data_IF_254499879609
#
_entry.id   IF_254499879609
#
_cell.length_a   1.000
_cell.length_b   1.000
_cell.length_c   1.000
_cell.angle_alpha   90.00
_cell.angle_beta   90.00
_cell.angle_gamma   90.00
#
_symmetry.space_group_name_H-M   'P 1'
#
loop_
_entity.id
_entity.type
_entity.pdbx_description
1 polymer ?
#
# COMPACT_ATOMS: atom_id res chain seq x y z
N UNK A 1 6.79 32.92 -3.23
CA UNK A 1 7.80 32.61 -2.16
C UNK A 1 7.57 30.51 -1.49
N UNK A 2 8.68 30.46 -1.75
CA UNK A 2 9.26 28.63 -1.59
C UNK A 2 9.10 28.10 0.03
N UNK A 3 7.96 27.78 0.56
CA UNK A 3 8.04 27.08 2.05
C UNK A 3 8.90 26.25 2.46
N UNK A 4 9.90 26.46 2.90
CA UNK A 4 10.90 25.86 3.71
C UNK A 4 10.64 24.97 5.03
N UNK A 5 10.86 23.32 4.90
CA UNK A 5 10.21 23.14 6.28
C UNK A 5 11.11 23.49 7.16
N UNK A 6 11.04 24.20 8.48
CA UNK A 6 12.28 24.69 9.27
C UNK A 6 13.23 23.31 9.68
N UNK A 7 14.36 23.66 9.60
CA UNK A 7 15.48 22.66 10.16
C UNK A 7 15.42 21.85 11.53
N UNK A 8 14.51 22.83 12.30
CA UNK A 8 14.10 21.96 13.81
C UNK A 8 13.01 19.98 13.50
N UNK A 9 12.35 20.80 12.46
CA UNK A 9 11.65 19.82 12.49
C UNK A 9 12.09 18.41 10.89
N UNK A 10 13.05 19.21 10.10
CA UNK A 10 13.20 18.54 9.06
C UNK A 10 13.43 16.78 9.49
N UNK A 11 14.21 16.34 10.49
CA UNK A 11 14.76 15.39 10.72
C UNK A 11 13.32 14.20 10.92
N UNK A 12 12.17 15.07 11.61
CA UNK A 12 11.08 14.61 11.69
C UNK A 12 9.64 14.42 10.53
N UNK A 13 10.21 15.15 9.21
CA UNK A 13 9.20 14.75 8.64
C UNK A 13 9.21 14.49 7.57
N UNK A 14 8.59 13.56 6.90
CA UNK A 14 8.97 13.13 5.22
C UNK A 14 7.67 13.13 4.68
N UNK A 15 7.82 13.37 3.24
CA UNK A 15 6.82 13.96 2.66
C UNK A 15 7.19 13.02 1.16
N UNK A 16 5.92 12.52 1.27
CA UNK A 16 5.60 11.55 0.07
C UNK A 16 4.29 11.72 -0.84
N UNK A 17 4.14 10.62 -1.58
CA UNK A 17 2.87 10.26 -1.70
C UNK A 17 2.06 9.04 -1.42
N UNK A 18 0.65 8.81 -1.68
CA UNK A 18 0.23 7.41 -2.00
C UNK A 18 0.51 7.04 -3.58
N UNK A 19 1.48 5.86 -3.42
CA UNK A 19 1.85 5.72 -4.95
C UNK A 19 2.83 6.26 -5.63
N UNK A 20 3.58 5.76 -6.91
CA UNK A 20 4.19 6.42 -7.53
C UNK A 20 4.12 6.27 -9.42
N UNK A 21 3.37 5.31 -9.74
CA UNK A 21 3.96 5.03 -11.24
C UNK A 21 2.79 5.39 -12.02
N UNK A 22 3.05 6.79 -12.02
CA UNK A 22 2.20 7.59 -13.04
C UNK A 22 2.74 8.69 -13.98
N UNK A 23 2.48 8.06 -15.15
CA UNK A 23 2.73 8.65 -16.62
C UNK A 23 2.46 10.35 -16.40
N UNK A 24 1.23 10.61 -16.17
CA UNK A 24 0.82 12.02 -15.82
C UNK A 24 1.97 12.71 -14.86
N UNK A 25 2.72 12.59 -14.62
CA UNK A 25 3.79 12.98 -13.44
C UNK A 25 4.75 13.37 -14.54
N UNK A 26 4.73 12.91 -16.01
CA UNK A 26 5.91 13.29 -16.58
C UNK A 26 6.18 14.68 -17.30
N UNK A 27 7.42 15.16 -16.86
CA UNK A 27 7.34 16.37 -16.89
C UNK A 27 7.11 17.58 -15.77
N UNK A 28 6.94 16.65 -14.88
CA UNK A 28 6.32 17.22 -13.50
C UNK A 28 7.65 16.66 -11.99
N UNK A 29 7.81 15.65 -11.96
CA UNK A 29 8.41 14.81 -11.38
C UNK A 29 9.21 13.63 -12.49
N UNK A 30 8.81 13.24 -13.44
CA UNK A 30 9.12 12.16 -14.36
C UNK A 30 10.51 12.96 -15.31
N UNK A 31 11.13 12.59 -16.42
CA UNK A 31 11.66 12.69 -17.68
C UNK A 31 10.72 12.91 -18.39
N UNK A 32 10.00 13.65 -19.04
CA UNK A 32 9.23 13.71 -20.14
C UNK A 32 9.48 12.80 -21.36
N UNK A 33 10.88 12.72 -21.93
CA UNK A 33 11.27 11.93 -23.02
C UNK A 33 11.86 10.27 -22.36
N UNK A 34 11.77 10.10 -21.19
CA UNK A 34 12.46 8.63 -21.20
C UNK A 34 10.98 7.98 -21.15
N UNK A 35 11.66 6.64 -21.84
CA UNK A 35 10.27 5.47 -21.90
C UNK A 35 10.45 4.82 -20.57
N UNK A 36 9.46 5.05 -19.45
CA UNK A 36 9.50 4.19 -18.43
C UNK A 36 9.56 2.78 -18.38
N UNK A 37 9.85 2.00 -17.82
CA UNK A 37 9.24 0.64 -17.48
C UNK A 37 9.11 0.52 -16.24
N UNK A 38 8.14 -0.45 -15.74
CA UNK A 38 7.57 -0.09 -14.14
C UNK A 38 8.02 -0.40 -13.05
N UNK A 39 9.85 -0.43 -13.01
CA UNK A 39 10.47 -0.52 -12.10
C UNK A 39 11.08 0.68 -12.21
N UNK A 40 11.34 1.82 -13.44
CA UNK A 40 11.97 2.41 -13.31
C UNK A 40 11.35 4.36 -12.52
N UNK A 41 10.08 3.96 -12.38
CA UNK A 41 9.32 4.82 -11.75
C UNK A 41 9.60 4.97 -10.06
N UNK A 42 10.15 3.81 -9.55
CA UNK A 42 10.67 4.40 -7.98
C UNK A 42 11.70 4.42 -7.69
N UNK A 43 12.68 4.42 -8.73
CA UNK A 43 14.24 4.99 -8.28
C UNK A 43 14.27 6.25 -8.97
N UNK A 44 13.48 7.36 -9.84
CA UNK A 44 13.05 8.60 -10.47
C UNK A 44 12.54 9.26 -9.45
N UNK A 45 11.46 8.43 -8.75
CA UNK A 45 10.55 8.96 -7.18
C UNK A 45 11.32 9.36 -6.51
N UNK A 46 12.23 8.32 -5.72
CA UNK A 46 13.33 8.23 -5.07
C UNK A 46 14.56 8.94 -4.75
N UNK A 47 14.94 10.17 -6.40
CA UNK A 47 15.56 11.33 -6.44
C UNK A 47 14.69 12.31 -5.52
N UNK A 48 13.45 12.46 -5.73
CA UNK A 48 12.80 13.71 -5.24
C UNK A 48 11.99 13.98 -4.13
N UNK A 49 12.00 12.60 -3.86
CA UNK A 49 11.37 12.09 -2.29
C UNK A 49 11.56 10.85 -1.63
N UNK A 50 11.98 11.21 -0.21
CA UNK A 50 12.12 10.39 0.75
C UNK A 50 11.72 9.27 1.86
N UNK A 51 9.76 9.15 0.76
CA UNK A 51 9.11 7.93 1.36
C UNK A 51 7.93 8.02 0.41
N UNK A 52 7.56 6.93 0.41
CA UNK A 52 6.58 6.61 -0.50
C UNK A 52 5.12 5.96 0.34
N UNK A 53 4.02 5.78 0.09
CA UNK A 53 2.90 4.88 0.92
C UNK A 53 2.85 3.42 -0.56
N UNK A 54 3.01 2.59 -0.55
CA UNK A 54 2.73 1.65 -1.31
C UNK A 54 1.11 1.12 -0.88
N UNK A 55 0.78 1.39 -1.69
CA UNK A 55 -0.88 1.10 -1.74
C UNK A 55 -1.16 -0.26 -2.89
N UNK A 56 -0.92 -0.74 -3.95
CA UNK A 56 -0.86 -1.72 -4.52
C UNK A 56 -1.59 -3.15 -3.96
N UNK A 57 -0.94 -3.11 -2.89
CA UNK A 57 -0.95 -4.28 -1.98
C UNK A 57 -2.08 -4.25 -1.60
N UNK A 58 -2.68 -3.24 -1.04
CA UNK A 58 -3.79 -3.28 -0.45
C UNK A 58 -5.56 -3.68 -0.73
N UNK A 59 -4.88 -3.89 -2.57
CA UNK A 59 -6.19 -4.48 -3.03
C UNK A 59 -5.45 -6.40 -3.49
N UNK A 60 -6.79 -7.32 -2.00
CA UNK A 60 -5.88 -8.19 -1.78
C UNK A 60 -7.17 -9.02 -1.98
N UNK A 61 -8.02 -8.51 -1.25
CA UNK A 61 -9.18 -9.19 -1.24
C UNK A 61 -10.16 -9.95 -2.66
N UNK A 62 -9.50 -11.02 -2.89
CA UNK A 62 -10.21 -11.65 -4.05
C UNK A 62 -11.20 -12.79 -3.79
N UNK A 63 -12.35 -12.59 -4.65
CA UNK A 63 -13.11 -14.16 -3.87
C UNK A 63 -13.36 -15.42 -3.64
N UNK A 64 -11.90 -15.88 -4.29
CA UNK A 64 -11.24 -17.21 -4.34
C UNK A 64 -9.82 -17.01 -3.20
N UNK A 65 -9.60 -16.37 -3.15
CA UNK A 65 -8.25 -16.07 -1.80
C UNK A 65 -7.91 -14.55 -1.63
N UNK A 66 -7.15 -14.40 -0.41
CA UNK A 66 -6.64 -13.40 -0.10
C UNK A 66 -5.68 -13.35 -1.73
N UNK A 67 -4.64 -12.12 -1.98
CA UNK A 67 -3.74 -12.46 -2.82
C UNK A 67 -2.85 -10.84 -1.84
N UNK A 68 -1.28 -12.05 -1.50
CA UNK A 68 -0.09 -11.12 -1.02
C UNK A 68 0.59 -11.27 -2.01
N UNK A 69 1.90 -9.77 -1.76
CA UNK A 69 2.65 -9.23 -2.69
C UNK A 69 3.62 -10.55 -3.04
N UNK A 70 4.70 -10.44 -4.22
CA UNK A 70 5.39 -11.19 -4.22
C UNK A 70 6.29 -10.90 -3.63
N UNK A 71 7.64 -11.90 -3.02
CA UNK A 71 8.77 -11.65 -2.41
C UNK A 71 10.02 -10.74 -3.10
N UNK A 72 9.98 -10.76 -4.62
CA UNK A 72 10.61 -10.67 -5.27
C UNK A 72 10.61 -9.35 -5.62
N UNK A 73 9.22 -9.15 -5.93
CA UNK A 73 8.56 -7.37 -6.03
C UNK A 73 9.03 -6.44 -4.81
N UNK A 74 8.74 -6.98 -3.20
CA UNK A 74 9.09 -6.19 -2.48
C UNK A 74 11.03 -6.20 -2.41
N UNK A 75 11.97 -7.15 -2.77
CA UNK A 75 12.72 -7.27 -2.66
C UNK A 75 13.50 -5.91 -3.72
N UNK A 76 12.77 -6.06 -4.73
CA UNK A 76 13.44 -5.19 -6.11
C UNK A 76 12.84 -3.58 -5.84
N UNK A 77 11.83 -3.08 -4.87
CA UNK A 77 11.43 -2.18 -4.04
C UNK A 77 12.54 -1.75 -3.36
N UNK A 78 12.63 -2.32 -2.29
CA UNK A 78 13.49 -2.23 -1.54
C UNK A 78 15.24 -1.86 -1.94
N UNK A 79 15.71 -2.25 -2.96
CA UNK A 79 16.69 -2.15 -3.84
C UNK A 79 16.96 -1.37 -4.69
N UNK A 80 15.25 -0.54 -4.82
CA UNK A 80 15.42 0.36 -6.20
C UNK A 80 15.61 1.64 -5.57
N UNK A 81 15.77 1.97 -4.21
CA UNK A 81 15.82 3.27 -3.62
C UNK A 81 17.02 3.29 -2.35
N UNK A 82 17.89 4.53 -2.15
CA UNK A 82 18.63 4.55 -1.08
C UNK A 82 18.46 4.09 -0.35
N UNK A 83 19.22 4.02 1.02
CA UNK A 83 19.22 3.53 2.18
C UNK A 83 18.27 4.52 3.39
N UNK A 84 18.30 5.86 3.41
CA UNK A 84 17.40 6.52 3.93
C UNK A 84 15.85 7.06 3.47
N UNK A 85 15.68 5.81 2.64
CA UNK A 85 14.11 5.92 2.25
C UNK A 85 13.00 5.06 2.73
N UNK A 86 12.16 6.01 3.34
CA UNK A 86 11.21 4.73 3.65
C UNK A 86 9.88 4.79 3.50
N UNK A 87 9.28 2.88 3.45
CA UNK A 87 8.17 2.87 3.18
C UNK A 87 6.86 2.63 4.03
N UNK A 88 5.86 3.47 3.75
CA UNK A 88 4.65 2.93 4.29
C UNK A 88 4.13 2.18 3.48
N UNK A 89 3.11 1.02 4.03
CA UNK A 89 2.31 -0.09 3.75
C UNK A 89 1.46 0.20 4.17
N UNK A 90 0.21 -0.18 2.97
CA UNK A 90 -1.27 -0.58 3.69
C UNK A 90 -0.92 -2.07 3.33
N UNK A 91 -1.65 -2.32 4.77
CA UNK A 91 -2.17 -3.62 5.26
C UNK A 91 -3.28 -3.92 4.01
N UNK A 92 -3.18 -5.35 3.83
CA UNK A 92 -3.79 -5.96 2.45
C UNK A 92 -5.80 -5.66 2.94
N UNK A 93 -6.69 -5.39 2.43
CA UNK A 93 -7.61 -4.92 2.32
C UNK A 93 -8.73 -6.39 2.99
N UNK A 94 -8.30 -7.28 2.30
CA UNK A 94 -8.58 -8.75 2.97
C UNK A 94 -8.47 -8.90 4.06
N UNK A 95 -7.47 -7.89 5.61
CA UNK A 95 -7.57 -8.25 6.83
C UNK A 95 -7.89 -6.93 6.88
N UNK A 96 -8.41 -5.88 6.39
CA UNK A 96 -9.48 -4.55 7.42
C UNK A 96 -10.17 -4.42 6.27
N UNK A 97 -11.59 -5.29 5.59
CA UNK A 97 -12.37 -5.25 5.28
C UNK A 97 -13.61 -6.44 5.71
N UNK A 98 -14.96 -6.21 6.63
CA UNK A 98 -15.67 -6.99 6.70
C UNK A 98 -16.42 -8.08 5.91
N UNK A 99 -17.04 -7.19 4.71
CA UNK A 99 -17.61 -7.86 3.45
C UNK A 99 -16.32 -7.73 1.95
N UNK A 100 -16.61 -8.51 1.31
CA UNK A 100 -16.68 -8.62 -0.35
C UNK A 100 -17.25 -7.14 -0.65
N UNK A 101 -16.39 -6.30 -1.82
CA UNK A 101 -17.24 -5.43 -2.21
C UNK A 101 -18.74 -5.72 -3.10
N UNK A 102 -19.54 -4.76 -3.17
CA UNK A 102 -20.79 -4.63 -3.80
C UNK A 102 -20.58 -5.01 -4.87
N UNK A 103 -19.75 -4.11 -6.03
CA UNK A 103 -19.71 -4.30 -7.11
C UNK A 103 -18.88 -5.48 -7.52
N UNK A 104 -19.05 -6.84 -7.95
CA UNK A 104 -18.01 -7.52 -8.45
C UNK A 104 -18.41 -8.03 -10.19
N UNK A 105 -17.70 -9.10 -10.60
CA UNK A 105 -17.98 -9.30 -12.08
C UNK A 105 -19.11 -10.38 -12.22
N UNK A 106 -19.40 -10.55 -13.32
CA UNK A 106 -20.42 -11.25 -13.05
C UNK A 106 -20.62 -12.87 -12.97
N UNK A 107 -19.06 -13.40 -13.30
CA UNK A 107 -18.69 -14.37 -12.60
C UNK A 107 -18.93 -14.75 -10.48
N UNK A 108 -18.42 -13.68 -10.16
CA UNK A 108 -18.65 -13.34 -8.77
C UNK A 108 -19.36 -12.97 -8.01
N UNK A 109 -20.88 -12.34 -8.79
CA UNK A 109 -21.48 -11.85 -8.07
C UNK A 109 -22.50 -12.41 -6.54
N UNK A 110 -21.84 -13.39 -6.64
CA UNK A 110 -22.43 -14.25 -5.60
C UNK A 110 -22.15 -13.90 -4.23
N UNK A 111 -20.29 -13.46 -4.66
CA UNK A 111 -19.76 -12.83 -3.54
C UNK A 111 -20.21 -11.36 -2.54
N UNK A 112 -21.17 -10.72 -3.98
CA UNK A 112 -21.25 -9.12 -3.29
C UNK A 112 -21.99 -9.33 -2.02
N UNK A 113 -21.04 -8.31 -0.96
CA UNK A 113 -21.54 -8.08 0.25
C UNK A 113 -21.31 -9.29 1.16
N UNK A 114 -20.63 -10.50 0.44
CA UNK A 114 -20.33 -11.89 1.07
C UNK A 114 -19.49 -11.07 2.59
N UNK A 115 -19.76 -12.10 4.06
CA UNK A 115 -18.80 -11.80 5.16
C UNK A 115 -17.23 -12.20 4.45
N UNK A 116 -16.38 -11.25 4.82
CA UNK A 116 -15.09 -11.67 4.50
C UNK A 116 -14.22 -12.54 5.16
N UNK A 117 -14.00 -14.14 5.48
CA UNK A 117 -13.47 -14.61 6.12
C UNK A 117 -11.66 -14.03 6.92
N UNK A 118 -10.85 -13.76 6.58
CA UNK A 118 -9.97 -13.03 6.17
C UNK A 118 -10.39 -11.35 7.28
N UNK A 119 -10.93 -11.01 7.53
CA UNK A 119 -11.24 -9.72 8.82
C UNK A 119 -10.59 -9.98 9.85
N UNK A 120 -9.29 -9.22 9.92
CA UNK A 120 -8.52 -9.10 11.39
C UNK A 120 -8.22 -10.84 11.87
N UNK A 121 -7.41 -11.33 10.40
CA UNK A 121 -6.81 -12.81 10.42
C UNK A 121 -5.12 -12.01 10.43
N UNK A 122 -4.88 -13.12 11.70
CA UNK A 122 -3.42 -13.11 12.04
C UNK A 122 -2.51 -13.83 11.73
N UNK A 123 -3.09 -15.06 10.99
CA UNK A 123 -2.30 -15.67 10.38
C UNK A 123 -1.96 -14.74 8.85
N UNK A 124 -2.68 -14.60 8.29
CA UNK A 124 -2.45 -13.84 6.87
C UNK A 124 -2.00 -12.37 6.93
N UNK A 125 -2.21 -11.75 7.88
CA UNK A 125 -1.17 -11.02 8.47
C UNK A 125 0.40 -11.30 8.72
N UNK A 126 0.95 -12.42 9.64
CA UNK A 126 1.91 -12.99 9.55
C UNK A 126 2.81 -13.46 8.29
N UNK A 127 2.02 -13.75 7.76
CA UNK A 127 2.21 -14.02 6.14
C UNK A 127 2.87 -12.90 5.32
N UNK A 128 1.80 -11.88 5.51
CA UNK A 128 1.87 -10.35 4.96
C UNK A 128 3.37 -9.94 5.32
N UNK A 129 3.84 -9.80 6.35
CA UNK A 129 4.59 -9.08 7.23
C UNK A 129 6.46 -9.93 6.68
N UNK A 130 5.92 -11.32 7.38
CA UNK A 130 7.43 -12.15 6.67
C UNK A 130 7.81 -11.79 4.88
N UNK A 131 6.28 -11.40 4.18
CA UNK A 131 6.99 -11.01 2.94
C UNK A 131 7.59 -9.72 2.75
N UNK A 132 7.50 -8.84 3.70
CA UNK A 132 8.02 -7.37 3.62
C UNK A 132 8.88 -7.73 4.33
N UNK A 133 9.73 -8.74 5.14
CA UNK A 133 11.38 -8.74 5.52
C UNK A 133 12.24 -8.46 4.59
N UNK A 134 12.31 -7.90 3.05
CA UNK A 134 13.40 -7.82 2.28
C UNK A 134 13.52 -6.16 2.42
N UNK A 135 12.37 -5.78 2.61
CA UNK A 135 12.56 -4.20 2.97
C UNK A 135 13.24 -3.58 4.30
N UNK A 136 13.66 -4.61 4.96
CA UNK A 136 14.39 -4.31 6.52
C UNK A 136 14.21 -2.70 7.31
N UNK A 137 15.14 -2.10 6.86
CA UNK A 137 15.59 -0.71 7.91
C UNK A 137 14.33 0.31 7.22
N UNK A 138 14.27 -0.20 5.45
CA UNK A 138 13.27 0.71 4.70
C UNK A 138 11.61 0.31 4.75
N UNK A 139 11.38 -0.55 5.68
CA UNK A 139 9.96 -0.84 6.37
C UNK A 139 9.57 0.59 7.13
N UNK A 140 8.90 1.23 7.07
CA UNK A 140 8.06 2.42 7.96
C UNK A 140 7.21 1.43 8.65
N UNK A 141 5.64 2.62 8.87
CA UNK A 141 4.67 1.68 9.84
C UNK A 141 3.46 0.65 8.32
N UNK A 142 3.16 -0.07 8.87
CA UNK A 142 1.93 -0.89 8.38
C UNK A 142 0.46 0.09 8.33
N UNK A 143 -0.11 0.47 7.88
CA UNK A 143 -0.98 1.33 8.11
C UNK A 143 -2.18 0.73 7.68
N UNK A 144 -3.09 0.34 8.43
CA UNK A 144 -4.77 -0.55 8.47
C UNK A 144 -5.78 0.59 7.92
N UNK A 145 -6.18 0.60 7.30
CA UNK A 145 -7.14 0.97 6.58
C UNK A 145 -8.54 0.70 6.56
N UNK A 146 -9.43 0.52 7.24
CA UNK A 146 -10.61 0.00 7.93
C UNK A 146 -11.67 1.37 6.74
N UNK A 147 -12.83 0.34 6.06
CA UNK A 147 -14.02 1.02 5.51
C UNK A 147 -14.76 1.22 6.30
N UNK A 148 -15.49 2.51 6.34
CA UNK A 148 -16.82 2.81 6.76
C UNK A 148 -17.62 1.31 7.53
N UNK A 149 -17.59 1.20 8.93
CA UNK A 149 -17.88 0.33 9.39
C UNK A 149 -19.38 0.89 10.05
N UNK A 150 -20.53 0.27 9.67
CA UNK A 150 -21.77 0.75 10.07
C UNK A 150 -22.69 -0.66 10.82
N UNK A 151 -23.48 -0.53 11.43
CA UNK A 151 -24.39 -1.17 12.24
C UNK A 151 -24.74 -2.90 11.82
N UNK A 152 -25.03 -2.52 9.77
CA UNK A 152 -25.01 -4.03 9.35
C UNK A 152 -23.87 -4.41 9.07
N UNK A 153 -22.48 -4.10 8.90
CA UNK A 153 -21.39 -4.46 8.69
C UNK A 153 -20.94 -5.16 10.06
N UNK A 154 -21.11 -4.54 11.01
CA UNK A 154 -20.17 -4.24 12.26
C UNK A 154 -21.37 -3.71 13.36
N UNK A 155 -22.20 -4.59 14.51
CA UNK A 155 -22.90 -4.47 14.97
C UNK A 155 -22.70 -3.89 16.49
N UNK A 156 -21.81 -4.05 16.72
CA UNK A 156 -20.94 -3.77 18.07
C UNK A 156 -19.98 -3.74 18.27
N UNK A 157 -18.91 -2.73 19.04
CA UNK A 157 -17.49 -3.05 19.47
C UNK A 157 -17.10 -4.48 19.56
N UNK A 158 -17.90 -4.81 20.39
CA UNK A 158 -18.28 -6.87 20.42
C UNK A 158 -17.64 -7.57 19.97
N UNK A 159 -18.02 -7.58 18.77
CA UNK A 159 -17.79 -8.24 17.55
C UNK A 159 -16.64 -7.71 16.28
N UNK A 160 -15.92 -6.70 16.78
CA UNK A 160 -14.90 -6.64 16.33
C UNK A 160 -13.68 -6.86 17.36
#
# INVERSE_FOLDING_TARGET
MMLRVPNTISSYLRIGTCSWKYDSWKGLIYDPEKNYEPNDYLKDYAEHYNTVEIDQWFWSLFPTRAKLPNAETVKIYSESVPDGFLFTVKAPNAITLTHHYAKQSSRYQHFANKPNGHFLDVDLLKRFLDILQPMGKKLGPVMFQFEYLNRQKMPSLKAF
#
